data_IF_957818880273
#
_entry.id   IF_957818880273
#
_cell.length_a   1.000
_cell.length_b   1.000
_cell.length_c   1.000
_cell.angle_alpha   90.00
_cell.angle_beta   90.00
_cell.angle_gamma   90.00
#
_symmetry.space_group_name_H-M   'P 1'
#
loop_
_entity.id
_entity.type
_entity.pdbx_description
1 polymer ?
#
# COMPACT_ATOMS: atom_id res chain seq x y z
N UNK A 1 23.53 -4.93 -4.10
CA UNK A 1 22.29 -5.74 -3.24
C UNK A 1 21.25 -6.68 -4.10
N UNK A 2 21.32 -8.15 -3.56
CA UNK A 2 20.63 -8.75 -3.84
C UNK A 2 19.01 -8.67 -4.43
N UNK A 3 18.23 -9.31 -4.84
CA UNK A 3 16.86 -9.39 -4.91
C UNK A 3 16.00 -9.87 -3.87
N UNK A 4 17.11 -10.83 -2.79
CA UNK A 4 16.51 -11.19 -1.55
C UNK A 4 16.69 -9.98 -0.64
N UNK A 5 17.65 -9.35 -1.11
CA UNK A 5 18.17 -8.53 0.35
C UNK A 5 17.43 -7.22 0.18
N UNK A 6 17.04 -7.26 -0.99
CA UNK A 6 15.76 -5.17 -0.99
C UNK A 6 14.64 -6.03 -0.63
N UNK A 7 13.95 -7.10 -1.14
CA UNK A 7 12.93 -7.06 -0.72
C UNK A 7 12.64 -7.60 1.20
N UNK A 8 13.60 -8.03 1.65
CA UNK A 8 13.75 -8.06 3.16
C UNK A 8 13.58 -6.44 3.83
N UNK A 9 14.43 -5.98 2.99
CA UNK A 9 14.55 -4.42 3.83
C UNK A 9 13.19 -3.81 3.24
N UNK A 10 12.86 -4.13 2.18
CA UNK A 10 11.38 -3.39 1.84
C UNK A 10 10.07 -3.60 2.80
N UNK A 11 10.46 -5.24 3.39
CA UNK A 11 9.75 -5.90 4.29
C UNK A 11 9.21 -5.40 5.72
N UNK A 12 11.06 -5.09 5.97
CA UNK A 12 11.05 -4.13 7.17
C UNK A 12 10.37 -2.91 7.61
N UNK A 13 10.28 -2.50 6.45
CA UNK A 13 9.50 -0.84 6.59
C UNK A 13 8.06 -1.13 7.20
N UNK A 14 7.25 -1.93 6.81
CA UNK A 14 6.11 -2.84 7.79
C UNK A 14 6.14 -3.23 8.32
N UNK A 15 7.12 -3.82 9.01
CA UNK A 15 7.06 -4.47 10.37
C UNK A 15 7.99 -3.42 11.35
N UNK A 16 7.88 -2.40 11.07
CA UNK A 16 8.76 -0.88 12.08
C UNK A 16 7.92 -0.57 13.11
N UNK A 17 7.80 -0.35 14.82
CA UNK A 17 6.78 -0.27 15.43
C UNK A 17 5.78 0.30 15.41
N UNK A 18 5.99 1.70 14.56
CA UNK A 18 5.38 2.82 13.96
C UNK A 18 4.30 2.49 13.05
N UNK A 19 5.24 1.62 11.93
CA UNK A 19 3.66 1.42 11.35
C UNK A 19 2.63 0.24 11.61
N UNK A 20 3.55 -0.62 12.58
CA UNK A 20 2.62 -1.39 13.39
C UNK A 20 1.48 -0.67 13.95
N UNK A 21 1.93 -0.31 15.08
CA UNK A 21 1.04 0.73 15.75
C UNK A 21 -0.14 1.63 14.60
N UNK A 22 0.05 1.55 12.99
CA UNK A 22 -0.92 3.07 12.54
C UNK A 22 -1.71 1.71 11.81
N UNK A 23 -0.67 0.56 11.95
CA UNK A 23 -2.12 -0.36 11.31
C UNK A 23 -3.05 -1.10 12.37
N UNK A 24 -2.40 -0.87 13.56
CA UNK A 24 -3.64 -1.18 14.76
C UNK A 24 -4.96 -0.19 14.62
N UNK A 25 -4.39 0.78 14.70
CA UNK A 25 -5.62 2.37 14.41
C UNK A 25 -6.10 1.91 13.02
N UNK A 26 -5.63 1.57 12.24
CA UNK A 26 -6.40 1.13 10.67
C UNK A 26 -7.31 0.18 10.85
N UNK A 27 -7.22 -1.08 11.44
CA UNK A 27 -7.93 -2.32 12.04
C UNK A 27 -9.23 -1.74 12.59
N UNK A 28 -8.86 -0.94 13.26
CA UNK A 28 -9.95 -0.36 14.38
C UNK A 28 -10.94 0.18 14.03
N UNK A 29 -10.65 1.57 13.03
CA UNK A 29 -11.61 2.09 12.72
C UNK A 29 -11.76 2.88 11.00
N UNK A 30 -10.77 2.02 10.23
CA UNK A 30 -10.63 2.16 9.07
C UNK A 30 -10.03 3.32 8.36
N UNK A 31 -9.75 3.21 7.05
CA UNK A 31 -8.62 4.46 6.13
C UNK A 31 -10.08 5.74 6.17
N UNK A 32 -11.03 5.62 5.84
CA UNK A 32 -11.70 6.79 6.05
C UNK A 32 -12.21 7.54 7.15
N UNK A 33 -12.44 7.05 8.09
CA UNK A 33 -12.20 7.30 9.81
C UNK A 33 -11.27 8.15 10.06
N UNK A 34 -9.66 7.54 9.80
CA UNK A 34 -8.38 7.99 9.74
C UNK A 34 -8.57 9.30 9.17
N UNK A 35 -8.73 9.51 7.64
CA UNK A 35 -9.03 10.56 6.96
C UNK A 35 -9.92 11.53 7.07
N UNK A 36 -10.49 11.57 8.07
CA UNK A 36 -12.04 12.46 8.54
C UNK A 36 -11.47 12.75 9.81
N UNK A 37 -10.52 12.57 10.60
CA UNK A 37 -9.54 13.21 11.87
C UNK A 37 -9.20 14.06 11.87
N UNK A 38 -9.16 14.87 12.48
CA UNK A 38 -8.15 15.87 12.46
C UNK A 38 -6.94 15.97 12.09
N UNK A 39 -6.06 16.75 11.59
CA UNK A 39 -4.95 16.61 10.89
C UNK A 39 -3.65 16.56 11.91
N UNK A 40 -3.97 17.19 13.04
CA UNK A 40 -3.41 16.80 14.48
C UNK A 40 -3.08 15.27 15.22
N UNK A 41 -4.32 14.63 14.63
CA UNK A 41 -4.72 13.31 15.64
C UNK A 41 -3.40 12.16 15.27
N UNK A 42 -3.12 11.53 16.32
CA UNK A 42 -2.60 10.25 15.55
C UNK A 42 -3.41 9.93 14.99
N UNK A 43 -4.87 9.05 14.40
CA UNK A 43 -5.29 9.16 13.84
C UNK A 43 -5.14 9.37 12.49
N UNK A 44 -5.13 10.36 11.81
CA UNK A 44 -4.97 11.03 10.96
C UNK A 44 -3.56 10.76 10.45
N UNK A 45 -2.32 11.13 11.54
CA UNK A 45 -1.01 11.14 11.28
C UNK A 45 -1.00 9.31 11.13
N UNK A 46 -1.34 8.04 11.26
CA UNK A 46 -1.14 6.78 11.43
C UNK A 46 -1.40 6.62 9.91
N UNK A 47 -3.00 7.35 9.36
CA UNK A 47 -2.99 6.88 7.84
C UNK A 47 -1.96 7.25 6.83
N UNK A 48 -1.42 8.80 7.46
CA UNK A 48 -0.51 9.18 6.30
C UNK A 48 1.01 8.33 6.26
N UNK A 49 1.30 7.67 7.25
CA UNK A 49 2.37 6.24 7.35
C UNK A 49 2.04 5.39 7.32
N UNK A 50 1.47 4.89 7.23
CA UNK A 50 0.59 3.44 6.09
C UNK A 50 0.85 3.88 4.69
N UNK A 51 0.06 5.33 4.52
CA UNK A 51 0.21 5.75 2.71
C UNK A 51 1.88 6.14 2.56
N UNK A 52 2.14 6.94 3.07
CA UNK A 52 3.81 7.23 3.26
C UNK A 52 4.75 6.10 3.13
N UNK A 53 4.58 5.03 3.65
CA UNK A 53 5.56 3.73 3.25
C UNK A 53 5.08 3.16 2.55
N UNK A 54 3.67 3.09 2.05
CA UNK A 54 3.68 2.13 0.60
C UNK A 54 4.24 3.08 -0.41
N UNK A 55 4.03 4.43 -0.24
CA UNK A 55 4.96 5.40 -1.71
C UNK A 55 6.20 5.07 -1.53
N UNK A 56 6.82 4.79 -0.42
CA UNK A 56 8.51 4.52 -0.42
C UNK A 56 8.94 3.22 -1.10
N UNK A 57 7.76 2.24 -0.45
CA UNK A 57 7.74 0.74 -1.47
C UNK A 57 7.73 0.68 -2.76
N UNK A 58 6.53 1.73 -3.32
CA UNK A 58 6.40 1.57 -4.74
C UNK A 58 7.70 2.54 -5.11
N UNK A 59 8.06 3.12 -4.98
CA UNK A 59 9.18 4.18 -6.04
C UNK A 59 10.27 2.73 -6.15
N UNK A 60 10.91 2.43 -4.70
CA UNK A 60 11.97 1.38 -4.66
C UNK A 60 11.68 0.11 -5.67
N UNK A 61 10.12 -0.61 -5.58
CA UNK A 61 10.10 -1.19 -6.48
C UNK A 61 9.86 -0.94 -8.08
N UNK A 62 9.51 -0.18 -8.30
CA UNK A 62 9.14 0.60 -9.67
C UNK A 62 10.53 1.32 -10.29
N UNK A 63 11.29 1.52 -9.43
CA UNK A 63 12.42 1.47 -9.82
C UNK A 63 13.89 0.30 -10.54
N UNK A 64 13.19 -0.65 -10.15
CA UNK A 64 14.04 -2.23 -10.40
C UNK A 64 13.35 -3.00 -10.80
N UNK A 65 13.42 -3.34 -12.38
CA UNK A 65 12.27 -4.23 -12.79
C UNK A 65 12.71 -5.35 -12.13
N UNK A 66 13.74 -6.09 -12.24
CA UNK A 66 14.23 -7.33 -11.55
C UNK A 66 13.37 -7.70 -10.13
N UNK A 67 12.68 -6.46 -9.43
CA UNK A 67 12.78 -6.67 -8.10
C UNK A 67 10.68 -6.74 -8.22
N UNK A 68 10.47 -6.49 -9.37
CA UNK A 68 8.51 -6.37 -9.25
C UNK A 68 7.78 -7.54 -9.33
N UNK A 69 8.33 -8.57 -10.16
CA UNK A 69 7.68 -10.19 -9.78
C UNK A 69 7.87 -10.61 -9.07
N UNK A 70 8.88 -10.92 -7.86
CA UNK A 70 8.87 -11.15 -6.90
C UNK A 70 8.02 -10.82 -5.71
N UNK A 71 8.28 -9.12 -5.64
CA UNK A 71 7.21 -8.36 -4.81
C UNK A 71 5.87 -8.44 -5.00
N UNK A 72 5.28 -8.71 -6.19
CA UNK A 72 4.23 -9.07 -6.38
C UNK A 72 3.72 -10.31 -5.69
N UNK A 73 4.35 -10.91 -5.83
CA UNK A 73 4.31 -12.68 -5.40
C UNK A 73 4.10 -13.06 -4.01
N UNK A 74 4.96 -11.87 -3.19
CA UNK A 74 4.81 -12.11 -1.53
C UNK A 74 4.33 -10.70 -1.04
N UNK A 75 3.25 -9.83 -1.87
CA UNK A 75 3.08 -8.49 -1.11
C UNK A 75 1.60 -8.66 -1.69
N UNK A 76 0.61 -7.62 -0.60
CA UNK A 76 -0.85 -7.62 -1.26
C UNK A 76 -1.39 -6.40 -1.82
N UNK A 77 -0.81 -5.60 -2.46
CA UNK A 77 -0.67 -4.96 -3.07
C UNK A 77 -2.15 -4.39 -3.26
N UNK A 78 -2.93 -4.88 -4.36
CA UNK A 78 -4.05 -4.46 -4.71
C UNK A 78 -4.94 -4.90 -3.72
N UNK A 79 -4.98 -5.28 -2.27
CA UNK A 79 -5.54 -5.74 -1.32
C UNK A 79 -5.29 -4.55 -0.76
N UNK A 80 -4.47 -3.98 -0.17
CA UNK A 80 -3.95 -2.38 1.06
C UNK A 80 -4.27 -1.39 -0.21
N UNK A 81 -3.91 -1.06 -1.48
CA UNK A 81 -4.37 -0.05 -2.27
C UNK A 81 -6.01 -0.17 -1.82
N UNK A 82 -7.01 -0.95 -2.11
CA UNK A 82 -8.35 -1.03 -1.83
C UNK A 82 -8.66 -0.60 -0.38
N UNK A 83 -7.70 -1.54 0.78
CA UNK A 83 -8.38 -0.73 1.92
C UNK A 83 -7.91 0.34 2.53
N UNK A 84 -6.91 0.90 1.72
CA UNK A 84 -6.86 2.67 2.14
C UNK A 84 -7.18 3.55 1.45
N UNK A 85 -7.43 3.08 0.15
CA UNK A 85 -8.27 4.10 -0.94
C UNK A 85 -9.21 5.09 -0.31
N UNK A 86 -10.43 4.63 0.70
CA UNK A 86 -11.15 5.58 0.98
C UNK A 86 -10.64 6.53 1.89
N UNK A 87 -9.59 6.57 2.98
CA UNK A 87 -8.48 7.70 3.11
C UNK A 87 -7.90 8.71 2.08
N UNK A 88 -7.23 7.78 1.26
CA UNK A 88 -6.61 8.24 -0.07
C UNK A 88 -7.33 9.48 -0.17
N UNK A 89 -8.46 9.09 -0.76
CA UNK A 89 -9.88 9.68 -1.12
C UNK A 89 -9.85 10.67 -0.59
N UNK A 90 -10.05 10.82 0.87
CA UNK A 90 -10.23 11.75 1.73
C UNK A 90 -9.26 12.58 1.75
N UNK A 91 -8.34 12.54 1.88
CA UNK A 91 -7.05 13.09 1.98
C UNK A 91 -6.94 14.31 0.76
N UNK A 92 -7.29 13.50 -0.90
CA UNK A 92 -6.66 14.06 -2.27
C UNK A 92 -8.17 15.69 -1.76
N UNK A 93 -9.17 15.17 -1.57
CA UNK A 93 -10.67 16.29 -1.50
C UNK A 93 -9.95 16.99 -0.43
N UNK A 94 -9.41 17.01 1.02
CA UNK A 94 -9.26 17.90 1.91
C UNK A 94 -8.14 19.13 0.85
N UNK A 95 -7.11 18.57 0.10
CA UNK A 95 -6.45 19.81 -0.62
C UNK A 95 -7.24 19.82 -1.99
N UNK A 96 -7.67 20.82 -1.90
CA UNK A 96 -8.39 21.17 -3.11
C UNK A 96 -7.24 21.97 -4.21
N UNK A 97 -6.41 22.41 -3.94
CA UNK A 97 -4.76 22.75 -4.17
C UNK A 97 -4.08 21.70 -5.50
N UNK A 98 -3.48 21.74 -6.38
CA UNK A 98 -2.59 21.35 -7.63
C UNK A 98 -2.01 20.10 -6.56
N UNK A 99 -1.28 20.26 -6.03
CA UNK A 99 -0.22 19.42 -4.99
C UNK A 99 -1.54 17.88 -4.72
N UNK A 100 -2.46 18.73 -4.36
CA UNK A 100 -3.40 17.20 -3.60
C UNK A 100 -3.37 15.92 -4.26
N UNK A 101 -4.07 16.08 -5.59
CA UNK A 101 -4.43 14.88 -6.39
C UNK A 101 -3.45 13.97 -6.72
N UNK A 102 -1.97 14.53 -6.18
CA UNK A 102 -0.88 13.60 -6.71
C UNK A 102 -0.66 12.68 -5.09
N UNK A 103 -1.23 12.84 -4.28
CA UNK A 103 -0.88 12.11 -2.88
C UNK A 103 -0.95 10.75 -3.34
N UNK A 104 -0.44 9.87 -2.67
CA UNK A 104 -0.20 8.51 -2.83
C UNK A 104 -0.27 8.39 -4.22
N UNK A 105 0.63 9.03 -5.26
CA UNK A 105 0.13 8.93 -7.33
C UNK A 105 1.10 7.47 -7.01
N UNK A 106 2.77 7.65 -6.33
CA UNK A 106 3.53 6.19 -6.77
C UNK A 106 2.76 5.05 -6.35
N UNK A 107 1.77 5.07 -5.33
CA UNK A 107 1.51 3.79 -4.42
C UNK A 107 -0.04 3.06 -5.78
N UNK A 108 -0.25 4.50 -6.26
CA UNK A 108 -1.52 4.57 -7.08
C UNK A 108 -0.96 3.43 -8.81
N UNK A 109 0.58 3.66 -8.88
CA UNK A 109 0.90 3.54 -9.92
C UNK A 109 1.30 2.01 -9.88
N UNK A 110 1.99 1.86 -8.99
CA UNK A 110 2.28 0.24 -8.09
C UNK A 110 0.95 -0.59 -8.13
N UNK A 111 0.10 0.16 -8.01
CA UNK A 111 -1.28 -0.84 -7.90
C UNK A 111 -1.55 -1.08 -9.04
N UNK A 112 -1.62 -0.18 -10.26
CA UNK A 112 -2.09 -0.30 -11.07
C UNK A 112 -1.22 -1.57 -12.43
N UNK A 113 0.47 -1.43 -12.26
CA UNK A 113 1.27 -2.02 -12.34
C UNK A 113 0.93 -3.87 -11.65
N UNK A 114 0.56 -4.18 -10.64
CA UNK A 114 0.14 -4.88 -9.84
C UNK A 114 -0.82 -5.56 -11.02
N UNK A 115 -1.92 -4.73 -11.34
CA UNK A 115 -3.02 -4.96 -11.79
C UNK A 115 -3.21 -5.41 -12.98
N UNK A 116 -1.80 -5.15 -14.06
CA UNK A 116 -1.83 -5.59 -15.47
C UNK A 116 -1.03 -7.04 -15.38
N UNK A 117 -0.04 -7.15 -14.06
CA UNK A 117 0.46 -8.21 -13.79
C UNK A 117 -0.27 -9.10 -13.52
N UNK A 118 -1.56 -9.33 -12.76
CA UNK A 118 -2.53 -10.01 -12.59
C UNK A 118 -2.91 -10.39 -13.79
N UNK A 119 -3.37 -9.42 -14.25
CA UNK A 119 -4.18 -10.17 -15.63
C UNK A 119 -3.48 -10.86 -16.80
N UNK A 120 -1.90 -10.69 -16.63
CA UNK A 120 -1.12 -11.42 -17.73
C UNK A 120 -1.11 -13.05 -16.68
N UNK A 121 -1.57 -13.18 -15.36
CA UNK A 121 -1.55 -14.45 -15.33
C UNK A 121 -2.82 -16.03 -15.75
N UNK A 122 -2.57 -16.95 -16.14
CA UNK A 122 -3.36 -17.88 -15.97
C UNK A 122 -4.29 -17.84 -15.01
N UNK A 123 -5.85 -17.80 -15.26
CA UNK A 123 -6.85 -17.64 -14.18
C UNK A 123 -7.02 -18.62 -12.98
N UNK A 124 -5.92 -20.04 -12.95
CA UNK A 124 -6.00 -20.95 -12.11
C UNK A 124 -4.85 -19.93 -10.83
N UNK A 125 -3.67 -19.40 -11.55
CA UNK A 125 -2.75 -18.67 -10.84
C UNK A 125 -2.82 -17.67 -10.13
N UNK A 126 -3.76 -16.85 -11.07
CA UNK A 126 -4.56 -15.22 -10.52
C UNK A 126 -5.59 -15.92 -9.46
N UNK A 127 -6.59 -16.69 -9.40
CA UNK A 127 -7.34 -16.88 -8.26
C UNK A 127 -6.21 -17.30 -6.86
N UNK A 128 -5.91 -18.72 -6.92
CA UNK A 128 -4.62 -19.11 -6.04
C UNK A 128 -3.81 -17.75 -5.21
N UNK A 129 -3.59 -16.84 -6.25
CA UNK A 129 -3.00 -15.43 -5.60
C UNK A 129 -3.39 -14.47 -4.69
N UNK A 130 -4.74 -14.44 -4.80
CA UNK A 130 -5.80 -13.52 -4.52
C UNK A 130 -6.12 -14.52 -3.06
N UNK A 131 -6.78 -15.43 -3.38
CA UNK A 131 -7.01 -16.69 -2.24
C UNK A 131 -6.04 -16.50 -1.42
N UNK A 132 -4.71 -16.38 -1.50
CA UNK A 132 -4.08 -16.33 -0.51
C UNK A 132 -3.35 -15.23 -0.16
N UNK A 133 -4.07 -14.10 -0.13
CA UNK A 133 -3.93 -12.64 0.16
C UNK A 133 -4.64 -12.35 1.35
N UNK A 134 -6.51 -13.36 0.63
CA UNK A 134 -7.19 -12.96 1.59
C UNK A 134 -7.10 -13.54 2.57
N UNK A 135 -6.88 -15.24 2.39
CA UNK A 135 -5.91 -15.97 3.88
C UNK A 135 -5.42 -15.42 4.66
N UNK A 136 -4.41 -14.23 4.23
CA UNK A 136 -3.25 -13.66 5.25
C UNK A 136 -4.22 -12.65 6.00
N UNK A 137 -5.05 -11.87 5.30
CA UNK A 137 -4.97 -9.81 5.70
C UNK A 137 -6.35 -10.25 5.11
N UNK A 138 -7.80 -11.31 4.86
CA UNK A 138 -8.80 -10.98 4.97
C UNK A 138 -9.38 -11.54 6.21
#
# INVERSE_FOLDING_TARGET
MTISSELFEIHQLRLSPSYQAAEAIWQSIGAKAMASSPTSTPQYGALRLMVGTWETIAIRVRSNDALKVPFYQTNPVGFMWDKLLPGIKGVRGEFKSSAAPSYAHEFELLNRAYGNWLKGLPAAYRTAALGGIHALFG
#
